data_IF_617542682700
#
_entry.id   IF_617542682700
#
_cell.length_a   1.000
_cell.length_b   1.000
_cell.length_c   1.000
_cell.angle_alpha   90.00
_cell.angle_beta   90.00
_cell.angle_gamma   90.00
#
_symmetry.space_group_name_H-M   'P 1'
#
loop_
_entity.id
_entity.type
_entity.pdbx_description
1 polymer ?
#
# COMPACT_ATOMS: atom_id res chain seq x y z
N UNK A 1 -4.41 -27.27 31.49
CA UNK A 1 -5.48 -26.73 30.29
C UNK A 1 -5.13 -25.07 30.64
N UNK A 2 -4.72 -24.81 29.46
CA UNK A 2 -4.16 -23.44 29.02
C UNK A 2 -5.27 -23.11 28.10
N UNK A 3 -5.96 -22.31 28.69
CA UNK A 3 -7.14 -21.76 27.00
C UNK A 3 -6.75 -20.18 26.20
N UNK A 4 -6.30 -21.14 24.88
CA UNK A 4 -6.39 -20.37 23.75
C UNK A 4 -7.41 -19.38 23.68
N UNK A 5 -6.91 -17.64 24.16
CA UNK A 5 -7.56 -16.75 23.85
C UNK A 5 -8.07 -16.23 22.60
N UNK A 6 -9.29 -16.08 21.91
CA UNK A 6 -9.75 -15.73 20.72
C UNK A 6 -9.14 -14.26 20.85
N UNK A 7 -8.60 -14.34 19.65
CA UNK A 7 -8.05 -12.65 19.32
C UNK A 7 -9.12 -12.24 18.45
N UNK A 8 -9.42 -10.86 19.12
CA UNK A 8 -10.88 -10.45 18.55
C UNK A 8 -10.42 -9.57 17.40
N UNK A 9 -10.91 -9.98 16.19
CA UNK A 9 -11.12 -9.15 15.34
C UNK A 9 -11.70 -8.26 15.25
N UNK A 10 -10.72 -6.55 15.72
CA UNK A 10 -11.54 -5.25 15.57
C UNK A 10 -11.88 -4.86 14.23
N UNK A 11 -13.27 -4.70 14.55
CA UNK A 11 -14.41 -4.03 13.63
C UNK A 11 -14.01 -2.98 13.73
N UNK A 12 -13.64 -2.01 12.98
CA UNK A 12 -13.61 -0.48 12.99
C UNK A 12 -15.34 -0.23 13.20
N UNK A 13 -16.15 0.56 13.76
CA UNK A 13 -17.38 0.64 13.57
C UNK A 13 -17.39 1.76 13.00
N UNK A 14 -18.77 1.89 12.13
CA UNK A 14 -18.80 2.61 11.41
C UNK A 14 -18.96 4.52 11.66
N UNK A 15 -19.17 4.50 12.45
CA UNK A 15 -18.88 5.93 13.10
C UNK A 15 -17.57 6.30 13.64
N UNK A 16 -16.80 5.83 13.37
CA UNK A 16 -15.41 6.10 13.22
C UNK A 16 -14.71 6.33 11.76
N UNK A 17 -15.97 6.15 10.61
CA UNK A 17 -15.44 6.36 9.53
C UNK A 17 -16.15 7.48 9.05
N UNK A 18 -16.65 7.83 9.69
CA UNK A 18 -17.51 9.35 9.56
C UNK A 18 -16.67 10.23 9.82
N UNK A 19 -15.99 10.38 11.01
CA UNK A 19 -15.28 11.18 11.72
C UNK A 19 -13.90 11.16 10.68
N UNK A 20 -13.47 9.69 10.24
CA UNK A 20 -12.18 9.40 9.69
C UNK A 20 -12.47 10.51 8.25
N UNK A 21 -13.40 10.36 7.58
CA UNK A 21 -14.01 11.62 6.24
C UNK A 21 -13.65 12.85 6.67
N UNK A 22 -14.19 13.05 7.47
CA UNK A 22 -13.53 14.68 8.57
C UNK A 22 -12.76 14.71 8.42
N UNK A 23 -12.17 14.32 8.74
CA UNK A 23 -10.45 14.26 9.39
C UNK A 23 -9.57 14.39 7.85
N UNK A 24 -9.76 13.52 6.80
CA UNK A 24 -9.22 13.57 5.12
C UNK A 24 -9.50 15.25 4.74
N UNK A 25 -10.92 15.55 4.80
CA UNK A 25 -11.22 16.72 3.90
C UNK A 25 -11.12 17.69 4.56
N UNK A 26 -10.72 18.16 6.15
CA UNK A 26 -10.05 19.08 6.90
C UNK A 26 -8.49 19.09 6.49
N UNK A 27 -7.91 17.84 6.51
CA UNK A 27 -6.12 17.96 6.24
C UNK A 27 -5.72 18.15 4.62
N UNK A 28 -6.62 18.51 4.16
CA UNK A 28 -6.17 19.10 2.43
C UNK A 28 -5.30 20.63 2.53
N UNK A 29 -4.33 20.88 3.37
CA UNK A 29 -3.98 21.83 3.48
C UNK A 29 -2.27 21.52 3.72
N UNK A 30 -1.74 21.33 3.16
CA UNK A 30 0.07 21.83 3.16
C UNK A 30 0.68 20.28 2.34
N UNK A 31 0.65 20.58 0.73
CA UNK A 31 1.49 19.19 0.12
C UNK A 31 3.57 19.25 0.52
N UNK A 32 3.46 20.08 1.38
CA UNK A 32 5.24 19.64 2.09
C UNK A 32 5.61 18.89 1.95
N UNK A 33 6.39 18.28 1.43
CA UNK A 33 7.02 17.33 1.23
C UNK A 33 7.94 16.88 2.53
N UNK A 34 7.64 16.65 3.26
CA UNK A 34 8.36 15.99 4.78
C UNK A 34 9.47 14.98 4.58
N UNK A 35 10.85 15.68 5.08
CA UNK A 35 11.85 14.54 5.04
C UNK A 35 12.15 14.43 6.47
N UNK A 36 12.79 13.46 7.10
CA UNK A 36 12.83 13.29 8.52
C UNK A 36 14.49 13.64 8.60
N UNK A 37 14.76 14.04 9.85
CA UNK A 37 15.97 14.22 9.70
C UNK A 37 16.94 13.48 9.76
N UNK A 38 16.68 11.96 9.34
CA UNK A 38 18.36 11.31 8.75
C UNK A 38 18.20 10.82 6.90
N UNK A 39 17.03 11.71 6.91
CA UNK A 39 16.98 12.42 4.94
C UNK A 39 15.95 11.28 4.57
N UNK A 40 15.08 10.70 5.12
CA UNK A 40 14.22 10.02 4.64
C UNK A 40 12.69 10.63 4.47
N UNK A 41 11.70 9.95 3.11
CA UNK A 41 11.11 10.93 2.82
C UNK A 41 9.45 9.93 4.23
N UNK A 42 8.82 9.91 4.67
CA UNK A 42 7.79 9.18 5.31
C UNK A 42 6.54 8.53 4.25
N UNK A 43 6.31 7.43 3.90
CA UNK A 43 5.74 7.13 2.91
C UNK A 43 4.68 5.87 3.41
N UNK A 44 3.32 5.37 2.68
CA UNK A 44 2.85 4.53 2.73
C UNK A 44 2.95 4.01 1.78
N UNK A 45 2.77 2.40 1.56
CA UNK A 45 2.59 1.46 0.53
C UNK A 45 1.39 0.43 1.06
N UNK A 46 0.85 0.43 -0.02
CA UNK A 46 -0.64 0.08 -0.51
C UNK A 46 -0.52 -1.40 -1.21
N UNK A 47 -1.09 -2.48 -0.31
CA UNK A 47 -1.06 -4.03 -0.98
C UNK A 47 -2.64 -4.06 -0.97
N UNK A 48 -3.24 -3.82 -2.27
CA UNK A 48 -4.48 -4.45 -2.48
C UNK A 48 -4.63 -6.06 -3.00
N UNK A 49 -5.40 -6.76 -1.93
CA UNK A 49 -5.77 -8.39 -3.11
C UNK A 49 -7.02 -8.80 -3.09
N UNK A 50 -7.26 -9.33 -3.89
CA UNK A 50 -8.30 -9.97 -4.25
C UNK A 50 -9.00 -11.15 -3.74
N UNK A 51 -10.08 -11.69 -3.83
CA UNK A 51 -10.38 -13.02 -3.15
C UNK A 51 -9.78 -14.04 -3.50
N UNK A 52 -8.68 -14.34 -4.57
CA UNK A 52 -7.74 -15.55 -4.57
C UNK A 52 -6.68 -14.97 -4.23
N UNK A 53 -6.36 -14.01 -3.30
CA UNK A 53 -4.88 -13.21 -2.78
C UNK A 53 -4.00 -13.22 -3.84
N UNK A 54 -4.25 -12.80 -5.18
CA UNK A 54 -3.71 -11.87 -6.53
C UNK A 54 -3.43 -10.75 -5.54
N UNK A 55 -2.70 -9.95 -6.03
CA UNK A 55 -2.37 -8.46 -5.61
C UNK A 55 -2.43 -7.51 -7.03
N UNK A 56 -2.89 -6.09 -6.68
CA UNK A 56 -3.01 -5.01 -7.81
C UNK A 56 -1.90 -4.69 -7.91
N UNK A 57 -1.73 -4.70 -9.26
CA UNK A 57 -0.59 -4.17 -9.81
C UNK A 57 -0.22 -2.80 -10.99
N UNK A 58 0.44 -1.56 -10.53
CA UNK A 58 -0.15 -0.48 -10.96
C UNK A 58 1.12 -0.58 -12.26
N UNK A 59 0.95 0.20 -13.63
CA UNK A 59 1.99 0.43 -14.28
C UNK A 59 2.28 1.99 -14.18
N UNK A 60 3.29 2.48 -13.94
CA UNK A 60 3.46 3.87 -14.08
C UNK A 60 3.23 4.68 -15.22
N UNK A 61 2.51 5.98 -15.30
CA UNK A 61 2.88 6.41 -16.58
C UNK A 61 4.03 7.24 -17.36
N UNK A 62 4.47 7.68 -16.21
CA UNK A 62 5.94 8.24 -16.53
C UNK A 62 7.16 7.76 -16.19
N UNK A 63 6.80 6.27 -16.14
CA UNK A 63 7.71 5.11 -16.21
C UNK A 63 7.76 3.92 -17.40
N UNK A 64 9.53 4.27 -17.99
CA UNK A 64 9.33 3.05 -19.10
C UNK A 64 8.85 1.53 -18.60
N UNK A 65 8.16 1.32 -18.72
CA UNK A 65 7.28 -0.23 -17.91
C UNK A 65 7.52 -0.66 -16.84
N UNK A 66 7.31 0.60 -16.18
CA UNK A 66 7.96 0.84 -14.49
C UNK A 66 6.53 0.13 -13.87
N UNK A 67 5.93 -0.89 -13.24
CA UNK A 67 5.41 -1.17 -12.09
C UNK A 67 5.29 -1.37 -11.09
N UNK A 68 4.42 -0.52 -9.91
CA UNK A 68 4.77 -0.70 -8.57
C UNK A 68 3.18 -1.12 -8.08
N UNK A 69 3.82 -1.21 -6.88
CA UNK A 69 2.51 -0.99 -5.55
C UNK A 69 2.18 0.26 -5.34
N UNK A 70 0.79 0.88 -5.09
CA UNK A 70 0.62 2.22 -5.45
C UNK A 70 1.07 2.54 -3.84
N UNK A 71 1.31 3.61 -3.58
CA UNK A 71 2.16 4.31 -2.86
C UNK A 71 2.43 5.63 -2.73
N UNK A 72 2.58 6.61 -1.88
CA UNK A 72 2.65 7.86 -1.36
C UNK A 72 3.03 8.36 -0.59
N UNK A 73 3.12 9.54 0.06
CA UNK A 73 3.81 10.39 0.68
C UNK A 73 2.98 10.65 2.04
N UNK A 74 3.42 10.97 3.21
CA UNK A 74 2.85 10.88 4.19
C UNK A 74 2.67 12.99 4.36
N UNK A 75 1.74 13.69 4.78
CA UNK A 75 1.53 14.74 4.58
C UNK A 75 2.46 15.21 6.40
N UNK A 76 2.99 16.36 6.93
CA UNK A 76 3.35 16.52 8.40
C UNK A 76 2.08 16.64 9.27
N UNK A 77 2.68 15.40 9.88
CA UNK A 77 1.56 14.80 11.46
C UNK A 77 0.59 13.65 10.81
N UNK A 78 0.56 13.88 9.56
CA UNK A 78 -0.67 12.72 9.23
C UNK A 78 -0.43 11.39 9.75
N UNK A 79 -1.14 10.51 10.22
CA UNK A 79 -1.29 9.39 10.71
C UNK A 79 -1.16 8.64 9.15
N UNK A 80 -0.28 7.49 9.20
CA UNK A 80 -0.27 6.37 8.22
C UNK A 80 -1.13 5.83 7.69
N UNK A 81 -2.43 5.11 8.60
CA UNK A 81 -3.51 5.29 8.51
C UNK A 81 -4.43 5.91 7.54
N UNK A 82 -4.66 7.34 8.10
CA UNK A 82 -5.30 8.73 7.17
C UNK A 82 -4.28 8.94 5.08
N UNK A 83 -3.05 8.29 5.33
CA UNK A 83 -2.04 8.75 3.97
C UNK A 83 -2.38 7.56 2.99
N UNK A 84 -2.75 6.40 3.80
CA UNK A 84 -2.63 5.18 3.13
C UNK A 84 -4.41 5.18 2.49
N UNK A 85 -5.62 5.83 2.76
CA UNK A 85 -6.57 5.60 2.92
C UNK A 85 -7.04 6.76 1.56
N UNK A 86 -5.81 8.41 1.67
CA UNK A 86 -6.15 8.84 0.91
C UNK A 86 -5.19 8.73 -0.48
N UNK A 87 -4.07 8.29 -0.28
CA UNK A 87 -3.43 7.86 -1.31
C UNK A 87 -3.56 6.65 -1.76
N UNK A 88 -4.81 5.54 -1.44
CA UNK A 88 -5.44 4.61 -1.98
C UNK A 88 -6.47 5.35 -2.99
N UNK A 89 -7.74 6.72 -2.42
CA UNK A 89 -8.50 6.88 -3.47
C UNK A 89 -8.12 7.92 -4.74
N UNK A 90 -6.94 8.33 -3.96
CA UNK A 90 -5.96 8.91 -5.40
C UNK A 90 -5.18 8.58 -6.32
N UNK A 91 -4.71 7.70 -6.30
CA UNK A 91 -3.98 6.55 -7.25
C UNK A 91 -4.53 5.48 -7.93
N UNK A 92 -5.86 4.63 -7.15
CA UNK A 92 -6.62 3.85 -7.19
C UNK A 92 -8.06 3.98 -7.35
N UNK A 93 -8.59 5.02 -7.20
CA UNK A 93 -10.21 5.44 -6.94
C UNK A 93 -10.87 4.71 -6.19
N UNK A 94 -10.21 3.94 -5.16
CA UNK A 94 -11.20 3.08 -4.44
C UNK A 94 -11.16 4.11 -2.60
N UNK A 95 -12.25 3.96 -2.58
CA UNK A 95 -12.88 4.62 -1.50
C UNK A 95 -13.12 3.19 -0.19
N UNK A 96 -12.48 3.87 1.33
CA UNK A 96 -12.31 3.22 2.56
C UNK A 96 -13.73 1.88 2.54
N UNK A 97 -14.91 2.16 2.06
CA UNK A 97 -15.96 1.21 1.86
C UNK A 97 -15.93 0.20 1.07
N UNK A 98 -15.06 0.11 -0.06
CA UNK A 98 -14.35 -0.89 -1.04
C UNK A 98 -13.73 -1.69 -0.19
N UNK A 99 -12.47 -1.75 0.17
CA UNK A 99 -12.01 -2.23 1.08
C UNK A 99 -11.49 -2.62 2.43
N UNK A 100 -11.25 -3.70 2.79
CA UNK A 100 -11.26 -3.96 3.98
C UNK A 100 -9.52 -4.22 4.37
N UNK A 101 -9.42 -3.41 6.09
CA UNK A 101 -7.58 -3.43 6.21
C UNK A 101 -7.73 -4.91 7.61
N UNK A 102 -6.42 -5.51 6.28
CA UNK A 102 -6.22 -7.02 7.04
C UNK A 102 -4.90 -6.70 7.62
N UNK A 103 -4.16 -5.90 7.32
CA UNK A 103 -3.12 -5.13 8.53
C UNK A 103 -1.85 -4.64 7.95
N UNK A 104 -1.15 -4.01 9.10
CA UNK A 104 0.45 -3.22 8.84
C UNK A 104 1.40 -4.04 8.93
N UNK A 105 2.45 -3.52 8.49
CA UNK A 105 3.78 -3.84 8.57
C UNK A 105 4.08 -3.13 10.11
N UNK A 106 4.78 -4.16 11.41
CA UNK A 106 4.87 -3.47 12.70
C UNK A 106 5.84 -2.19 12.62
N UNK A 107 6.80 -1.52 12.29
CA UNK A 107 7.51 -0.59 11.75
C UNK A 107 7.61 -0.31 10.45
N UNK A 108 8.49 1.25 10.53
CA UNK A 108 9.27 1.45 9.37
C UNK A 108 9.95 0.25 8.52
N UNK A 109 10.28 0.57 6.99
CA UNK A 109 10.21 -0.72 6.12
C UNK A 109 11.40 0.56 5.25
N UNK A 110 12.65 0.60 5.34
CA UNK A 110 12.92 1.61 4.41
C UNK A 110 14.18 1.26 3.39
N UNK A 111 14.17 1.95 2.21
CA UNK A 111 14.94 1.70 1.21
C UNK A 111 15.69 3.09 0.87
N UNK A 112 17.07 2.80 0.20
CA UNK A 112 17.53 3.97 -0.32
C UNK A 112 17.54 4.20 -1.66
N UNK A 113 17.42 5.44 -2.03
CA UNK A 113 17.82 5.82 -3.62
C UNK A 113 18.88 5.45 -4.20
N UNK A 114 19.30 5.63 -5.33
CA UNK A 114 20.45 4.91 -6.00
C UNK A 114 20.86 6.55 -6.19
N UNK A 115 22.27 6.38 -6.02
CA UNK A 115 23.19 8.15 -6.05
C UNK A 115 22.44 8.75 -7.09
N UNK A 116 21.79 8.40 -8.72
CA UNK A 116 21.24 9.12 -9.73
C UNK A 116 19.87 9.83 -9.72
N UNK A 117 19.20 9.40 -8.34
CA UNK A 117 17.92 9.55 -7.81
C UNK A 117 17.97 9.98 -7.09
N UNK A 118 19.21 10.77 -6.53
CA UNK A 118 19.38 11.87 -5.24
C UNK A 118 19.24 13.45 -5.66
N UNK A 119 18.18 14.03 -5.56
CA UNK A 119 18.60 15.82 -6.52
C UNK A 119 19.29 16.02 -5.18
N UNK A 120 20.30 16.73 -5.21
CA UNK A 120 20.90 17.39 -4.29
C UNK A 120 20.90 18.46 -4.33
N UNK A 121 20.51 19.66 -5.07
CA UNK A 121 19.63 20.45 -5.26
C UNK A 121 18.38 20.63 -4.31
N UNK A 122 17.86 20.20 -3.53
CA UNK A 122 16.84 20.18 -2.70
C UNK A 122 17.28 20.24 -1.26
N UNK A 123 16.46 20.74 -0.71
CA UNK A 123 16.63 21.21 0.92
C UNK A 123 15.29 21.34 1.60
N UNK A 124 15.20 19.87 2.46
CA UNK A 124 16.66 18.63 3.12
C UNK A 124 16.74 17.88 1.66
N UNK A 125 17.70 17.53 1.52
CA UNK A 125 17.80 15.96 0.24
C UNK A 125 17.07 15.06 0.87
N UNK A 126 16.64 14.38 0.03
CA UNK A 126 15.78 12.94 0.02
C UNK A 126 16.91 11.69 -0.61
N UNK A 127 17.44 10.86 0.59
CA UNK A 127 18.48 10.03 0.57
C UNK A 127 17.45 8.84 -0.04
N UNK A 128 16.18 8.52 0.34
CA UNK A 128 15.60 7.33 0.54
C UNK A 128 14.04 7.90 1.03
N UNK A 129 13.37 6.18 1.33
CA UNK A 129 12.04 6.45 1.77
C UNK A 129 12.16 5.44 3.06
N UNK A 130 10.73 5.97 4.23
CA UNK A 130 10.36 4.86 4.96
C UNK A 130 9.17 4.41 4.74
N UNK A 131 8.83 3.54 5.05
CA UNK A 131 7.73 3.39 4.61
C UNK A 131 6.85 2.08 5.79
N UNK A 132 5.26 2.54 5.87
CA UNK A 132 4.29 1.79 6.22
C UNK A 132 3.40 1.06 5.43
N UNK A 133 3.79 -0.14 5.19
CA UNK A 133 2.73 -0.92 4.37
C UNK A 133 1.44 -1.46 4.65
N UNK A 134 0.60 -1.25 4.37
CA UNK A 134 -0.99 -1.82 4.93
C UNK A 134 -1.04 -2.70 3.40
N UNK A 135 -1.67 -4.14 4.16
CA UNK A 135 -2.73 -5.36 3.24
C UNK A 135 -4.07 -5.01 3.29
N UNK A 136 -4.64 -4.93 2.21
CA UNK A 136 -5.42 -4.18 2.48
C UNK A 136 -6.74 -5.37 1.28
N UNK A 137 -7.74 -6.06 1.75
CA UNK A 137 -8.60 -6.73 0.60
C UNK A 137 -10.23 -5.66 -0.07
N UNK A 138 -10.29 -5.97 -0.89
CA UNK A 138 -10.76 -5.40 -2.20
C UNK A 138 -12.29 -6.04 -1.60
N UNK A 139 -13.13 -5.71 -1.38
CA UNK A 139 -14.55 -6.13 -1.12
C UNK A 139 -15.67 -5.49 -2.23
N UNK A 140 -15.65 -4.08 -2.48
CA UNK A 140 -16.15 -3.63 -3.72
C UNK A 140 -16.03 -4.43 -5.23
N UNK A 141 -16.07 -4.21 -6.18
CA UNK A 141 -16.36 -4.25 -7.62
C UNK A 141 -15.19 -4.00 -7.70
N UNK A 142 -14.62 -4.78 -8.98
CA UNK A 142 -13.10 -4.48 -9.57
C UNK A 142 -13.46 -3.21 -10.81
N UNK A 143 -15.03 -3.47 -10.87
CA UNK A 143 -14.71 -1.55 -11.78
C UNK A 143 -15.12 -0.39 -10.84
N UNK A 144 -15.01 -0.45 -9.52
CA UNK A 144 -14.63 -0.09 -8.68
C UNK A 144 -13.19 1.06 -8.68
N UNK A 145 -12.25 0.01 -8.83
CA UNK A 145 -10.94 0.98 -9.64
C UNK A 145 -11.28 1.45 -10.45
N UNK A 146 -10.76 2.99 -10.36
CA UNK A 146 -10.34 4.27 -11.24
C UNK A 146 -9.01 4.53 -11.61
N UNK A 147 -8.21 4.49 -12.12
CA UNK A 147 -6.69 5.24 -12.63
C UNK A 147 -7.23 6.84 -12.79
N UNK A 148 -8.35 6.98 -13.22
CA UNK A 148 -8.19 8.36 -13.68
C UNK A 148 -9.21 9.40 -12.59
N UNK A 149 -9.09 8.52 -11.44
CA UNK A 149 -10.36 9.14 -10.29
C UNK A 149 -9.30 10.79 -9.93
N UNK A 150 -8.45 11.28 -10.39
CA UNK A 150 -7.77 12.37 -9.95
C UNK A 150 -7.26 12.96 -11.33
N UNK A 151 -6.69 14.06 -11.45
CA UNK A 151 -6.27 14.82 -12.54
C UNK A 151 -4.97 14.41 -12.91
N UNK A 152 -4.04 14.22 -12.13
CA UNK A 152 -2.82 14.00 -12.03
C UNK A 152 -2.45 12.26 -11.93
N UNK A 153 -3.01 11.45 -12.78
CA UNK A 153 -2.94 10.33 -12.17
C UNK A 153 -1.60 9.20 -12.59
N UNK A 154 -1.08 8.66 -11.54
CA UNK A 154 0.17 7.74 -10.84
C UNK A 154 0.45 6.54 -11.92
N UNK A 155 -1.31 6.05 -12.46
CA UNK A 155 -0.72 4.77 -13.25
C UNK A 155 -1.47 5.08 -14.21
N UNK A 156 -1.79 4.10 -15.25
CA UNK A 156 -2.14 4.14 -16.68
C UNK A 156 -2.61 2.97 -16.84
N UNK A 157 -2.64 2.10 -16.36
CA UNK A 157 -2.96 0.56 -16.27
C UNK A 157 -2.87 -0.24 -14.66
N UNK A 158 -3.61 -1.65 -14.68
CA UNK A 158 -3.58 -2.15 -13.76
C UNK A 158 -3.73 -3.51 -13.96
N UNK A 159 -3.33 -4.59 -13.04
CA UNK A 159 -3.44 -6.02 -13.47
C UNK A 159 -3.18 -6.82 -11.77
N UNK A 160 -4.33 -7.96 -11.85
CA UNK A 160 -3.96 -8.90 -10.61
C UNK A 160 -2.48 -9.53 -11.33
N UNK A 161 -2.15 -9.99 -9.93
CA UNK A 161 -1.01 -10.60 -10.10
C UNK A 161 -0.44 -11.65 -9.03
N UNK A 162 0.22 -12.96 -9.00
CA UNK A 162 0.43 -13.51 -8.13
C UNK A 162 0.77 -13.13 -6.53
N UNK A 163 0.45 -13.16 -5.44
CA UNK A 163 1.49 -12.50 -4.52
C UNK A 163 2.91 -12.06 -3.97
N UNK A 164 3.69 -12.93 -4.35
CA UNK A 164 4.98 -12.94 -4.61
C UNK A 164 5.76 -12.55 -5.70
N UNK A 165 5.06 -12.40 -6.61
CA UNK A 165 5.38 -11.70 -7.88
C UNK A 165 5.86 -9.96 -7.99
N UNK A 166 5.36 -9.59 -7.39
CA UNK A 166 6.16 -8.15 -7.41
C UNK A 166 7.48 -7.90 -6.52
N UNK A 167 8.17 -8.97 -5.63
CA UNK A 167 8.85 -9.38 -5.50
C UNK A 167 10.47 -8.50 -5.86
N UNK A 168 10.06 -9.49 -7.37
CA UNK A 168 11.25 -9.85 -8.40
C UNK A 168 10.78 -8.74 -9.36
N UNK A 169 9.79 -8.28 -9.71
CA UNK A 169 9.34 -7.47 -11.14
C UNK A 169 9.59 -5.99 -10.68
N UNK A 170 9.47 -5.33 -9.48
CA UNK A 170 10.10 -3.93 -8.83
C UNK A 170 11.36 -3.95 -9.11
N UNK A 171 11.39 -2.72 -9.27
CA UNK A 171 13.11 -2.12 -9.69
C UNK A 171 13.85 -2.72 -8.57
N UNK A 172 14.99 -3.13 -8.58
CA UNK A 172 16.07 -3.33 -8.19
C UNK A 172 16.46 -2.74 -6.59
N UNK A 173 16.63 -1.62 -6.32
CA UNK A 173 16.45 -1.06 -5.10
C UNK A 173 15.24 -1.16 -4.01
N UNK A 174 13.92 -1.50 -4.50
CA UNK A 174 12.99 -1.79 -4.30
C UNK A 174 12.59 -3.12 -3.47
N UNK A 175 13.37 -3.84 -4.28
CA UNK A 175 13.17 -5.42 -3.79
C UNK A 175 13.38 -5.85 -2.23
N UNK A 176 14.12 -5.46 -1.77
CA UNK A 176 14.23 -6.24 -0.37
C UNK A 176 13.40 -5.47 0.65
N UNK A 177 12.69 -4.18 0.48
CA UNK A 177 11.55 -3.55 0.85
C UNK A 177 10.48 -4.20 0.62
N UNK A 178 10.35 -4.47 -0.41
CA UNK A 178 9.21 -5.20 -1.22
C UNK A 178 9.40 -6.79 -0.43
N UNK A 179 10.15 -7.89 0.04
CA UNK A 179 10.31 -8.69 0.21
C UNK A 179 9.63 -8.69 1.97
N UNK A 180 10.48 -7.70 2.46
CA UNK A 180 10.36 -7.57 3.85
C UNK A 180 8.95 -7.46 4.24
N UNK A 181 8.05 -5.99 3.20
CA UNK A 181 6.35 -6.52 3.63
C UNK A 181 5.71 -7.54 3.39
N UNK A 182 6.15 -7.94 2.24
CA UNK A 182 5.25 -9.17 2.00
C UNK A 182 5.03 -10.05 2.75
N UNK A 183 6.51 -10.36 3.15
CA UNK A 183 6.73 -11.16 4.03
C UNK A 183 5.65 -11.14 5.99
N UNK A 184 6.24 -9.86 5.87
CA UNK A 184 5.18 -9.56 7.34
C UNK A 184 3.67 -9.69 6.97
N UNK A 185 3.28 -9.16 5.93
CA UNK A 185 2.03 -9.33 5.59
C UNK A 185 0.89 -10.65 5.13
N UNK A 186 1.96 -11.68 4.46
CA UNK A 186 1.70 -12.90 3.97
C UNK A 186 0.64 -13.50 5.53
N UNK A 187 1.10 -13.49 6.53
CA UNK A 187 0.56 -14.09 7.34
C UNK A 187 -1.08 -13.85 8.07
N UNK A 188 -1.69 -12.67 7.36
CA UNK A 188 -2.79 -11.78 7.81
C UNK A 188 -4.26 -12.67 6.21
N UNK A 189 -3.27 -13.32 5.17
CA UNK A 189 -4.16 -13.71 4.13
C UNK A 189 -4.91 -15.08 5.02
N UNK A 190 -6.00 -15.02 4.50
CA UNK A 190 -6.94 -16.53 5.32
C UNK A 190 -6.55 -17.86 4.58
N UNK A 191 -5.75 -18.46 5.69
CA UNK A 191 -5.36 -19.77 4.91
C UNK A 191 -6.27 -20.30 4.03
N UNK A 192 -5.94 -20.77 2.72
CA UNK A 192 -6.83 -21.21 1.83
C UNK A 192 -7.33 -22.82 2.21
N UNK A 193 -8.36 -23.07 2.31
CA UNK A 193 -8.51 -24.32 2.69
C UNK A 193 -7.70 -25.72 1.51
N UNK A 194 -7.50 -26.79 2.39
CA UNK A 194 -6.57 -27.57 1.84
C UNK A 194 -7.16 -28.32 0.00
N UNK A 195 -8.10 -28.25 0.09
CA UNK A 195 -8.93 -28.58 -1.42
C UNK A 195 -8.38 -27.73 -2.62
N UNK A 196 -8.01 -26.72 -2.50
CA UNK A 196 -8.25 -26.06 -3.22
C UNK A 196 -6.60 -26.16 -4.18
N UNK A 197 -5.59 -26.77 -2.97
CA UNK A 197 -4.39 -26.67 -3.39
C UNK A 197 -3.54 -27.89 -4.72
N UNK A 198 -4.85 -28.70 -4.49
CA UNK A 198 -4.91 -30.23 -5.54
C UNK A 198 -5.13 -29.89 -6.98
N UNK A 199 -6.17 -29.05 -7.03
CA UNK A 199 -6.68 -28.13 -8.11
C UNK A 199 -5.84 -27.95 -9.43
N UNK A 200 -4.65 -27.04 -8.93
CA UNK A 200 -3.65 -26.36 -9.68
C UNK A 200 -2.56 -27.08 -10.21
N UNK A 201 -2.20 -28.02 -9.15
CA UNK A 201 -1.38 -29.23 -9.80
C UNK A 201 -1.72 -30.47 -11.32
N UNK A 202 -2.57 -30.37 -11.61
CA UNK A 202 -3.01 -30.94 -12.50
C UNK A 202 -3.58 -30.36 -14.20
N UNK A 203 -3.30 -28.96 -14.13
CA UNK A 203 -3.24 -28.03 -14.76
C UNK A 203 -1.87 -27.60 -16.05
#
# INVERSE_FOLDING_TARGET
MEEYGLRACVSIPVHSLINFRKAILEQAVDNERVIDREGFRPNVGIVICNADDQVLWGRRINGRDSWQFPQGGMNRDEPPEIAMYRELEEEVGLRPESVELLGRTQGWLHYRLPKRFIRKTEDPVCIGQKQIWFLLRLTGAESDINLAAHDDPEFDQWKWVSYWYPVTAVVDFKQAVYRQALTQLSGRLAPKPRNQRRRRRQR
#
